data_IF_682531331006
#
_entry.id   IF_682531331006
#
_cell.length_a   1.000
_cell.length_b   1.000
_cell.length_c   1.000
_cell.angle_alpha   90.00
_cell.angle_beta   90.00
_cell.angle_gamma   90.00
#
_symmetry.space_group_name_H-M   'P 1'
#
loop_
_entity.id
_entity.type
_entity.pdbx_description
1 polymer ?
#
# COMPACT_ATOMS: atom_id res chain seq x y z
N UNK A 1 40.54 -7.52 38.94
CA UNK A 1 39.06 -7.71 39.42
C UNK A 1 37.78 -7.39 38.34
N UNK A 2 37.21 -8.82 37.63
CA UNK A 2 36.54 -8.03 36.76
C UNK A 2 35.16 -8.17 37.31
N UNK A 3 33.66 -7.00 36.78
CA UNK A 3 32.28 -7.50 36.58
C UNK A 3 31.76 -5.88 36.27
N UNK A 4 31.40 -6.06 35.37
CA UNK A 4 30.00 -6.27 34.33
C UNK A 4 29.30 -5.68 34.03
N UNK A 5 29.43 -4.46 33.48
CA UNK A 5 27.95 -3.32 32.71
C UNK A 5 27.42 -4.55 32.55
N UNK A 6 26.02 -5.02 32.98
CA UNK A 6 25.51 -5.67 32.65
C UNK A 6 23.93 -4.64 31.80
N UNK A 7 24.17 -5.13 30.33
CA UNK A 7 23.33 -4.71 29.44
C UNK A 7 21.41 -4.70 30.11
N UNK A 8 20.90 -4.02 29.86
CA UNK A 8 19.26 -3.52 29.56
C UNK A 8 18.89 -4.58 28.55
N UNK A 9 18.34 -5.07 28.36
CA UNK A 9 17.37 -6.17 27.64
C UNK A 9 17.02 -5.31 26.19
N UNK A 10 17.44 -5.41 25.00
CA UNK A 10 17.06 -5.07 24.41
C UNK A 10 15.51 -5.79 23.56
N UNK A 11 14.56 -5.49 24.14
CA UNK A 11 13.23 -6.17 23.86
C UNK A 11 13.17 -6.49 22.29
N UNK A 12 12.95 -7.36 21.61
CA UNK A 12 12.67 -7.54 20.57
C UNK A 12 11.39 -6.70 20.03
N UNK A 13 11.24 -5.70 18.57
CA UNK A 13 10.66 -5.28 18.18
C UNK A 13 8.85 -6.59 17.58
N UNK A 14 8.31 -6.97 18.50
CA UNK A 14 7.36 -8.16 18.15
C UNK A 14 6.25 -8.06 19.22
N UNK A 15 5.41 -6.94 19.51
CA UNK A 15 3.66 -7.30 19.72
C UNK A 15 2.82 -6.22 18.92
N UNK A 16 2.88 -5.97 17.64
CA UNK A 16 1.42 -5.13 17.41
C UNK A 16 0.29 -5.97 16.82
N UNK A 17 0.53 -7.02 16.98
CA UNK A 17 -1.04 -7.55 16.64
C UNK A 17 -1.92 -8.45 16.94
N UNK A 18 -1.85 -9.29 18.74
CA UNK A 18 -2.25 -10.46 18.83
C UNK A 18 -2.61 -10.06 20.31
N UNK A 19 -2.99 -8.88 20.67
CA UNK A 19 -4.04 -9.07 22.21
C UNK A 19 -4.80 -7.79 22.25
N UNK A 20 -5.30 -6.97 21.94
CA UNK A 20 -6.59 -6.21 21.42
C UNK A 20 -7.69 -6.45 20.90
N UNK A 21 -8.43 -7.96 21.59
CA UNK A 21 -9.78 -7.93 21.61
C UNK A 21 -10.16 -8.19 23.12
N UNK A 22 -11.20 -6.90 23.06
CA UNK A 22 -12.42 -7.09 23.82
C UNK A 22 -12.88 -5.72 25.27
N UNK A 23 -11.46 -4.97 25.11
CA UNK A 23 -11.87 -3.87 25.89
C UNK A 23 -11.04 -2.41 25.35
N UNK A 24 -11.53 -1.42 24.70
CA UNK A 24 -11.84 -0.20 24.51
C UNK A 24 -12.99 0.86 23.74
N UNK A 25 -13.85 1.03 24.11
CA UNK A 25 -15.20 2.33 24.07
C UNK A 25 -13.99 3.37 24.22
N UNK A 26 -13.25 3.77 23.14
CA UNK A 26 -12.40 4.49 22.89
C UNK A 26 -11.50 4.29 21.85
N UNK A 27 -11.94 5.41 20.36
CA UNK A 27 -11.12 5.18 19.37
C UNK A 27 -10.42 3.85 18.87
N UNK A 28 -10.85 3.49 17.65
CA UNK A 28 -10.07 2.49 16.90
C UNK A 28 -9.15 3.46 16.08
N UNK A 29 -8.07 4.00 16.38
CA UNK A 29 -7.00 4.22 15.74
C UNK A 29 -5.89 3.59 14.89
N UNK A 30 -6.50 2.25 14.25
CA UNK A 30 -5.60 1.55 13.40
C UNK A 30 -5.66 2.06 11.99
N UNK A 31 -4.52 3.42 12.16
CA UNK A 31 -4.20 3.42 10.86
C UNK A 31 -4.67 3.28 9.50
N UNK A 32 -4.86 3.59 8.18
CA UNK A 32 -5.17 2.49 6.76
C UNK A 32 -3.98 1.69 6.82
N UNK A 33 -2.98 2.52 6.60
CA UNK A 33 -1.68 1.91 6.17
C UNK A 33 -1.23 0.73 6.97
N UNK A 34 -1.61 0.52 8.20
CA UNK A 34 -0.85 -0.13 9.10
C UNK A 34 -2.18 -1.69 8.81
N UNK A 35 -3.74 -1.25 8.72
CA UNK A 35 -4.70 -2.41 8.35
C UNK A 35 -4.73 -3.34 6.93
N UNK A 36 -3.91 -1.88 5.68
CA UNK A 36 -3.88 -3.01 4.66
C UNK A 36 -2.33 -3.47 4.76
N UNK A 37 -1.57 -3.49 5.82
CA UNK A 37 -0.73 -4.28 6.22
C UNK A 37 -0.73 -5.71 6.85
N UNK A 38 -1.94 -5.74 7.28
CA UNK A 38 -2.21 -6.86 8.75
C UNK A 38 -2.03 -8.43 8.08
N UNK A 39 -1.40 -9.09 8.72
CA UNK A 39 -1.34 -10.21 7.75
C UNK A 39 -2.37 -10.96 8.34
N UNK A 40 -3.59 -10.94 9.06
CA UNK A 40 -4.43 -11.30 9.51
C UNK A 40 -5.72 -11.07 8.73
N UNK A 41 -5.54 -10.10 7.81
CA UNK A 41 -6.61 -9.90 6.60
C UNK A 41 -6.25 -9.93 5.03
N UNK A 42 -4.79 -9.51 4.67
CA UNK A 42 -4.20 -9.87 3.94
C UNK A 42 -3.34 -11.00 3.61
N UNK A 43 -3.28 -10.96 2.69
CA UNK A 43 -2.03 -12.67 2.73
C UNK A 43 -0.97 -12.43 1.66
N UNK A 44 -0.27 -12.47 2.16
CA UNK A 44 1.48 -11.95 2.07
C UNK A 44 1.13 -10.25 1.35
N UNK A 45 1.26 -9.49 2.61
CA UNK A 45 0.74 -8.08 2.53
C UNK A 45 1.71 -7.52 1.84
N UNK A 46 3.00 -7.84 2.05
CA UNK A 46 4.13 -6.55 1.58
C UNK A 46 4.44 -7.05 -0.16
N UNK A 47 3.73 -7.99 -0.60
CA UNK A 47 3.54 -8.40 -1.93
C UNK A 47 2.80 -7.28 -2.56
N UNK A 48 3.05 -6.49 -3.68
CA UNK A 48 2.20 -5.96 -4.95
C UNK A 48 1.50 -7.05 -5.72
N UNK A 49 0.27 -7.31 -5.48
CA UNK A 49 -0.62 -8.41 -6.06
C UNK A 49 -2.22 -7.12 -6.61
N UNK A 50 -2.11 -6.89 -7.57
CA UNK A 50 -3.16 -6.56 -7.84
C UNK A 50 -4.31 -7.31 -8.70
N UNK A 51 -4.20 -8.06 -8.35
CA UNK A 51 -5.60 -9.65 -8.77
C UNK A 51 -6.18 -9.76 -7.58
N UNK A 52 -5.21 -10.08 -6.08
CA UNK A 52 -6.04 -10.05 -4.88
C UNK A 52 -7.40 -9.11 -4.25
N UNK A 53 -7.67 -8.23 -5.31
CA UNK A 53 -9.29 -7.31 -5.99
C UNK A 53 -10.46 -7.63 -6.62
N UNK A 54 -9.80 -8.91 -7.56
CA UNK A 54 -10.84 -9.17 -8.38
C UNK A 54 -11.82 -10.13 -7.62
N UNK A 55 -13.01 -10.34 -8.17
CA UNK A 55 -14.34 -10.60 -7.17
C UNK A 55 -14.07 -12.03 -6.58
N UNK A 56 -13.26 -12.64 -7.55
CA UNK A 56 -13.18 -14.42 -7.42
C UNK A 56 -12.39 -14.36 -6.45
N UNK A 57 -11.04 -13.48 -5.41
CA UNK A 57 -10.10 -13.42 -4.86
C UNK A 57 -10.55 -12.43 -3.45
N UNK A 58 -11.00 -11.50 -3.92
CA UNK A 58 -11.62 -10.83 -2.44
C UNK A 58 -12.65 -11.04 -1.66
N UNK A 59 -12.52 -11.02 -0.71
CA UNK A 59 -13.23 -11.56 0.73
C UNK A 59 -13.78 -9.97 0.94
N UNK A 60 -15.24 -10.23 1.97
CA UNK A 60 -15.47 -9.18 2.18
C UNK A 60 -14.59 -8.67 3.73
N UNK A 61 -13.75 -8.89 4.81
CA UNK A 61 -12.89 -8.70 5.44
C UNK A 61 -11.73 -7.66 4.75
N UNK A 62 -11.60 -7.82 3.72
CA UNK A 62 -10.33 -7.71 3.12
C UNK A 62 -10.89 -6.29 2.46
N UNK A 63 -12.43 -6.23 1.68
CA UNK A 63 -13.03 -5.04 1.03
C UNK A 63 -13.59 -4.03 2.63
N UNK A 64 -13.76 -4.23 3.31
CA UNK A 64 -13.79 -3.87 4.71
C UNK A 64 -12.52 -3.17 5.47
N UNK A 65 -11.63 -4.14 5.24
CA UNK A 65 -9.92 -3.19 5.27
C UNK A 65 -9.72 -2.07 4.47
N UNK A 66 -10.13 -1.79 3.76
CA UNK A 66 -10.06 -0.89 2.68
C UNK A 66 -10.69 0.57 3.09
N UNK A 67 -9.89 0.98 3.43
CA UNK A 67 -10.24 2.60 4.08
C UNK A 67 -9.31 3.67 3.94
N UNK A 68 -8.68 3.88 2.51
CA UNK A 68 -7.83 5.11 1.66
C UNK A 68 -8.71 6.16 1.81
N UNK A 69 -9.99 6.03 1.61
CA UNK A 69 -10.90 6.82 1.25
C UNK A 69 -11.74 7.23 2.86
N UNK A 70 -11.60 7.20 3.83
CA UNK A 70 -12.39 6.69 5.48
C UNK A 70 -13.22 5.73 5.07
N UNK A 71 -14.49 6.09 5.90
CA UNK A 71 -15.68 5.04 6.06
C UNK A 71 -16.65 5.77 6.61
N UNK A 72 -18.11 5.58 6.53
CA UNK A 72 -18.50 5.85 7.12
C UNK A 72 -19.25 7.32 6.71
N UNK A 73 -19.86 7.90 7.92
CA UNK A 73 -20.37 9.57 7.18
C UNK A 73 -19.66 10.42 6.87
N UNK A 74 -18.12 10.26 7.62
CA UNK A 74 -16.99 11.42 7.61
C UNK A 74 -16.21 11.05 6.13
N UNK A 75 -16.76 10.04 5.35
CA UNK A 75 -15.81 9.38 3.75
C UNK A 75 -15.04 10.49 3.06
N UNK A 76 -14.35 10.50 2.78
CA UNK A 76 -13.86 10.89 1.84
C UNK A 76 -14.67 11.23 0.32
N UNK A 77 -14.99 12.76 0.39
CA UNK A 77 -15.97 13.63 -0.28
C UNK A 77 -15.31 12.93 -2.29
N UNK A 78 -13.91 13.08 -2.01
CA UNK A 78 -13.09 13.18 -3.19
C UNK A 78 -13.34 11.72 -3.67
N UNK A 79 -13.49 10.48 -3.36
CA UNK A 79 -13.18 9.22 -3.24
C UNK A 79 -13.40 8.93 -4.88
N UNK A 80 -14.67 9.03 -5.35
CA UNK A 80 -14.73 8.96 -6.72
C UNK A 80 -14.15 9.77 -7.74
N UNK A 81 -13.71 11.17 -7.61
CA UNK A 81 -12.81 11.72 -8.46
C UNK A 81 -11.28 11.02 -8.25
N UNK A 82 -10.67 11.08 -7.26
CA UNK A 82 -9.45 10.40 -7.27
C UNK A 82 -9.19 9.31 -7.71
N UNK A 83 -10.19 8.52 -7.76
CA UNK A 83 -9.99 6.81 -8.08
C UNK A 83 -10.37 6.97 -9.63
N UNK A 84 -10.96 8.02 -10.17
CA UNK A 84 -11.11 8.08 -11.56
C UNK A 84 -9.98 8.73 -12.19
N UNK A 85 -9.17 10.01 -11.71
CA UNK A 85 -8.25 10.29 -11.86
C UNK A 85 -6.74 9.29 -11.88
N UNK A 86 -6.87 8.23 -11.00
CA UNK A 86 -5.91 7.24 -10.46
C UNK A 86 -5.98 6.12 -11.99
N UNK A 87 -6.59 5.92 -12.26
CA UNK A 87 -7.34 5.06 -13.45
C UNK A 87 -6.79 5.64 -14.51
N UNK A 88 -7.00 6.91 -14.77
CA UNK A 88 -6.84 7.69 -16.21
C UNK A 88 -4.98 7.69 -16.36
N UNK A 89 -5.22 8.25 -14.72
CA UNK A 89 -3.14 8.48 -15.11
C UNK A 89 -2.39 7.25 -15.37
N UNK A 90 -2.85 6.11 -14.47
CA UNK A 90 -2.58 4.61 -14.67
C UNK A 90 -2.65 3.98 -16.32
N UNK A 91 -3.41 4.14 -16.99
CA UNK A 91 -4.10 3.59 -18.11
C UNK A 91 -3.09 4.94 -19.10
N UNK A 92 -2.80 5.55 -18.69
CA UNK A 92 -2.02 6.53 -19.57
C UNK A 92 -0.32 6.32 -19.47
N UNK A 93 -0.41 6.15 -18.08
CA UNK A 93 0.98 6.07 -17.98
C UNK A 93 1.66 4.39 -18.39
N UNK A 94 0.65 3.47 -18.08
CA UNK A 94 1.44 2.21 -18.56
C UNK A 94 0.92 1.91 -20.17
N UNK A 95 0.08 2.68 -21.32
CA UNK A 95 -0.03 2.45 -22.19
C UNK A 95 0.83 2.89 -23.25
N UNK A 96 1.86 4.20 -22.76
CA UNK A 96 2.67 4.49 -22.96
C UNK A 96 4.03 5.11 -22.62
N UNK A 97 4.35 4.34 -21.31
CA UNK A 97 5.85 4.56 -20.60
C UNK A 97 5.85 3.35 -20.26
N UNK A 98 7.00 2.60 -19.90
CA UNK A 98 7.94 1.74 -19.54
C UNK A 98 8.56 2.08 -18.56
N UNK A 99 8.39 2.33 -17.12
CA UNK A 99 9.04 2.35 -16.03
C UNK A 99 9.82 1.58 -15.36
N UNK A 100 10.93 2.58 -15.35
CA UNK A 100 12.31 1.68 -14.86
C UNK A 100 13.23 2.62 -13.28
N UNK A 101 13.11 1.61 -11.94
CA UNK A 101 13.81 2.42 -10.92
C UNK A 101 15.48 2.21 -11.61
N UNK A 102 15.61 3.29 -11.22
CA UNK A 102 17.52 3.37 -11.36
C UNK A 102 17.99 3.15 -9.70
N UNK A 103 17.32 3.46 -8.33
CA UNK A 103 17.80 2.96 -7.55
C UNK A 103 18.12 1.66 -6.71
N UNK A 104 19.42 1.83 -6.41
CA UNK A 104 19.55 0.38 -5.91
C UNK A 104 19.02 -0.32 -4.92
N UNK A 105 18.14 0.55 -3.87
CA UNK A 105 17.55 0.28 -2.71
C UNK A 105 15.81 0.60 -3.12
N UNK A 106 14.57 -0.73 -2.95
CA UNK A 106 13.47 0.07 -2.60
C UNK A 106 13.03 1.80 -2.32
N UNK A 107 11.46 1.39 -2.91
CA UNK A 107 11.67 2.92 -2.58
C UNK A 107 10.58 2.91 -1.06
N UNK A 108 10.57 3.55 -0.08
CA UNK A 108 10.28 3.53 1.05
C UNK A 108 9.69 4.64 1.69
N UNK A 109 8.30 4.35 2.30
CA UNK A 109 7.30 5.78 2.88
C UNK A 109 8.05 6.02 3.66
N UNK A 110 7.68 7.23 3.72
CA UNK A 110 8.15 7.85 4.85
C UNK A 110 7.12 9.22 5.09
N UNK A 111 6.52 8.93 6.67
CA UNK A 111 5.69 9.17 7.26
C UNK A 111 5.75 10.32 7.72
N UNK A 112 5.05 11.58 6.56
CA UNK A 112 4.82 13.32 6.55
C UNK A 112 3.37 13.41 7.34
N UNK A 113 3.20 14.32 6.92
CA UNK A 113 1.81 15.04 6.85
C UNK A 113 0.42 14.05 6.14
N UNK A 114 1.73 13.49 5.10
CA UNK A 114 0.78 12.85 3.68
C UNK A 114 1.81 11.77 4.02
N UNK A 115 1.32 10.06 3.71
CA UNK A 115 2.55 9.39 3.12
C UNK A 115 2.90 9.48 2.11
N UNK A 116 4.48 9.70 1.82
CA UNK A 116 5.17 10.11 0.48
C UNK A 116 6.32 8.91 0.57
N UNK A 117 6.57 8.77 -0.72
CA UNK A 117 7.71 7.71 -1.36
C UNK A 117 9.08 8.90 -0.88
N UNK A 118 10.20 7.95 -0.11
CA UNK A 118 11.49 8.81 -0.81
C UNK A 118 11.76 9.00 -1.90
N UNK A 119 11.93 10.18 -2.44
CA UNK A 119 12.03 10.66 -3.83
C UNK A 119 13.54 9.53 -4.32
N UNK A 120 13.14 9.05 -5.20
CA UNK A 120 13.63 8.53 -6.31
C UNK A 120 13.85 8.79 -7.24
N UNK A 121 14.71 7.85 -8.30
CA UNK A 121 14.80 7.94 -10.25
C UNK A 121 14.14 6.91 -10.40
N UNK A 122 13.68 7.52 -11.67
CA UNK A 122 12.64 6.36 -12.82
C UNK A 122 13.46 7.20 -14.38
N UNK A 123 13.46 5.97 -14.45
CA UNK A 123 14.00 6.12 -16.03
C UNK A 123 12.05 5.88 -16.73
N UNK A 124 11.80 6.88 -17.66
CA UNK A 124 10.92 6.24 -18.52
C UNK A 124 10.99 6.57 -20.11
N UNK A 125 10.97 5.25 -20.12
CA UNK A 125 10.95 4.72 -22.01
C UNK A 125 9.85 5.07 -22.52
N UNK A 126 9.01 5.44 -23.60
CA UNK A 126 8.34 5.61 -24.76
C UNK A 126 7.58 4.01 -25.07
N UNK A 127 7.05 3.57 -24.92
CA UNK A 127 6.64 2.40 -25.55
C UNK A 127 6.70 2.44 -26.91
N UNK A 128 6.88 2.06 -27.56
CA UNK A 128 6.77 2.29 -29.07
C UNK A 128 5.59 1.48 -29.63
N UNK A 129 4.49 2.68 -30.03
CA UNK A 129 3.39 1.53 -30.07
C UNK A 129 3.66 0.03 -30.87
N UNK A 130 3.13 -0.59 -30.03
CA UNK A 130 2.62 -2.22 -31.20
C UNK A 130 2.02 -1.49 -32.25
N UNK A 131 2.77 -1.73 -33.16
CA UNK A 131 2.22 -1.69 -35.02
C UNK A 131 1.01 -2.32 -34.53
N UNK A 132 -0.06 -1.25 -34.85
CA UNK A 132 -1.66 -1.84 -35.41
C UNK A 132 -1.53 -2.81 -36.13
N UNK A 133 -1.00 -3.84 -35.98
CA UNK A 133 -1.07 -5.06 -37.08
C UNK A 133 -2.58 -5.27 -36.93
N UNK A 134 -3.27 -5.25 -37.81
CA UNK A 134 -5.00 -5.38 -37.91
C UNK A 134 -5.46 -4.33 -38.27
N UNK A 135 -5.65 -3.43 -39.26
CA UNK A 135 -6.26 -3.46 -40.27
C UNK A 135 -6.47 -4.74 -41.16
N UNK A 136 -7.77 -4.85 -41.56
CA UNK A 136 -8.33 -6.17 -42.09
C UNK A 136 -9.10 -7.17 -40.52
N UNK A 137 -10.08 -6.80 -40.36
CA UNK A 137 -11.46 -7.16 -41.74
C UNK A 137 -12.37 -6.02 -41.61
#
# INVERSE_FOLDING_TARGET
>A
MAAHLDALPHHPRTDCGRRLQRSCGRGCDRLPCALQRDPAVFDDPEVFDPDRWLPERLTTGQRQAFTAFGGGRRKCLGKQYGMTEAVLALATISSNWQLRNTDAEPLRPLPRFLLTPKAGSLVLTRRTALSRAGDQQ
#
